data_IF_211830597857
#
_entry.id   IF_211830597857
#
_cell.length_a   1.000
_cell.length_b   1.000
_cell.length_c   1.000
_cell.angle_alpha   90.00
_cell.angle_beta   90.00
_cell.angle_gamma   90.00
#
_symmetry.space_group_name_H-M   'P 1'
#
loop_
_entity.id
_entity.type
_entity.pdbx_description
1 polymer ?
#
# COMPACT_ATOMS: atom_id res chain seq x y z
N UNK A 1 -31.27 25.08 13.67
CA UNK A 1 -31.22 23.63 14.36
C UNK A 1 -30.44 22.70 13.91
N UNK A 2 -29.40 21.80 13.76
CA UNK A 2 -28.76 21.32 13.36
C UNK A 2 -29.60 20.00 12.93
N UNK A 3 -30.16 19.44 11.77
CA UNK A 3 -30.94 18.17 11.73
C UNK A 3 -30.17 16.85 11.46
N UNK A 4 -30.20 15.57 12.50
CA UNK A 4 -29.24 14.42 12.30
C UNK A 4 -30.37 13.63 11.49
N UNK A 5 -30.13 13.08 10.45
CA UNK A 5 -31.41 11.70 10.32
C UNK A 5 -30.33 10.29 9.87
N UNK A 6 -30.20 9.89 10.28
CA UNK A 6 -30.08 7.99 9.82
C UNK A 6 -30.71 7.59 8.82
N UNK A 7 -30.37 7.18 7.79
CA UNK A 7 -30.68 7.59 6.12
C UNK A 7 -29.96 6.04 5.45
N UNK A 8 -31.01 5.38 4.73
CA UNK A 8 -30.73 3.98 3.88
C UNK A 8 -30.90 5.24 2.53
N UNK A 9 -29.77 5.28 1.70
CA UNK A 9 -29.75 6.25 0.58
C UNK A 9 -29.56 5.12 -0.96
N UNK A 10 -30.02 4.69 -1.73
CA UNK A 10 -30.08 4.19 -2.58
C UNK A 10 -29.90 5.32 -3.96
N UNK A 11 -28.42 5.37 -4.66
CA UNK A 11 -28.03 6.10 -5.71
C UNK A 11 -28.75 5.16 -7.10
N UNK A 12 -28.82 6.29 -8.11
CA UNK A 12 -29.03 5.94 -9.62
C UNK A 12 -28.05 4.72 -10.02
N UNK A 13 -26.93 5.11 -9.73
CA UNK A 13 -25.45 4.07 -10.28
C UNK A 13 -24.79 3.01 -9.51
N UNK A 14 -26.14 2.55 -8.63
CA UNK A 14 -26.62 0.79 -7.65
C UNK A 14 -25.53 1.35 -6.62
N UNK A 15 -25.23 2.20 -6.31
CA UNK A 15 -24.39 2.62 -4.70
C UNK A 15 -25.72 2.62 -3.60
N UNK A 16 -25.10 2.80 -2.74
CA UNK A 16 -25.98 2.64 -1.48
C UNK A 16 -25.19 3.30 0.17
N UNK A 17 -25.44 4.26 0.48
CA UNK A 17 -25.12 4.75 1.84
C UNK A 17 -26.08 4.45 3.03
N UNK A 18 -25.41 4.05 4.25
CA UNK A 18 -25.84 3.86 5.29
C UNK A 18 -25.70 4.57 6.43
N UNK A 19 -26.14 5.71 6.92
CA UNK A 19 -25.39 6.65 7.71
C UNK A 19 -26.09 7.92 8.02
N UNK A 20 -25.67 8.74 8.80
CA UNK A 20 -25.81 9.59 9.18
C UNK A 20 -25.35 10.97 8.41
N UNK A 21 -26.71 11.78 7.88
CA UNK A 21 -26.34 13.11 7.18
C UNK A 21 -26.79 14.21 8.53
N UNK A 22 -25.83 14.87 8.24
CA UNK A 22 -25.78 16.97 8.62
C UNK A 22 -26.48 17.46 7.59
N UNK A 23 -27.48 18.27 7.71
CA UNK A 23 -27.85 18.91 6.51
C UNK A 23 -27.14 18.90 5.06
N UNK A 24 -28.07 17.44 5.28
CA UNK A 24 -27.88 16.69 3.87
C UNK A 24 -26.64 16.00 3.34
N UNK A 25 -25.38 16.19 4.06
CA UNK A 25 -24.05 15.77 3.92
C UNK A 25 -23.58 14.64 4.81
N UNK A 26 -22.93 13.49 4.12
CA UNK A 26 -22.22 12.57 4.68
C UNK A 26 -21.37 13.14 6.11
N UNK A 27 -21.58 12.76 7.15
CA UNK A 27 -20.74 12.58 8.35
C UNK A 27 -19.81 11.40 8.50
N UNK A 28 -20.96 10.24 9.30
CA UNK A 28 -20.35 9.08 9.55
C UNK A 28 -21.03 7.62 8.86
N UNK A 29 -20.77 6.59 8.19
CA UNK A 29 -21.83 5.83 7.84
C UNK A 29 -21.09 4.64 6.94
N UNK A 30 -21.91 3.48 6.81
CA UNK A 30 -21.33 2.84 5.25
C UNK A 30 -21.59 3.34 3.96
N UNK A 31 -20.93 3.05 3.05
CA UNK A 31 -21.14 3.39 1.53
C UNK A 31 -20.99 1.85 0.64
N UNK A 32 -21.78 1.68 0.41
CA UNK A 32 -21.74 0.43 -0.71
C UNK A 32 -21.53 0.91 -2.01
N UNK A 33 -20.39 0.48 -2.44
CA UNK A 33 -20.12 0.83 -3.90
C UNK A 33 -20.83 -0.55 -4.57
N UNK A 34 -21.60 -0.21 -6.19
CA UNK A 34 -21.57 -0.95 -6.89
C UNK A 34 -20.98 -2.13 -7.36
N UNK A 35 -19.90 -1.78 -7.43
CA UNK A 35 -18.63 -2.80 -7.49
C UNK A 35 -18.67 -3.76 -5.86
N UNK A 36 -19.26 -3.45 -5.44
CA UNK A 36 -19.36 -4.26 -4.02
C UNK A 36 -18.19 -4.12 -2.91
N UNK A 37 -17.14 -2.83 -3.38
CA UNK A 37 -16.56 -2.51 -2.32
C UNK A 37 -16.96 -1.82 -1.16
N UNK A 38 -17.27 -1.65 -0.03
CA UNK A 38 -17.69 -1.40 0.93
C UNK A 38 -16.39 0.16 1.76
N UNK A 39 -16.97 1.00 2.36
CA UNK A 39 -16.45 2.04 3.40
C UNK A 39 -16.91 2.19 4.15
N UNK A 40 -16.66 1.77 5.23
CA UNK A 40 -16.75 2.00 6.80
C UNK A 40 -16.35 3.42 7.96
N UNK A 41 -16.61 4.58 7.77
CA UNK A 41 -16.16 5.17 9.07
C UNK A 41 -16.66 7.08 8.27
N UNK A 42 -16.11 8.11 8.81
CA UNK A 42 -16.12 9.20 8.77
C UNK A 42 -16.15 9.88 7.10
N UNK A 43 -17.15 11.02 6.78
CA UNK A 43 -17.50 11.55 5.55
C UNK A 43 -16.94 12.96 5.87
N UNK A 44 -16.16 13.73 4.92
CA UNK A 44 -16.23 15.22 4.76
C UNK A 44 -16.36 15.77 3.20
N UNK A 45 -17.18 16.51 3.17
CA UNK A 45 -17.71 17.17 1.76
C UNK A 45 -17.59 15.80 0.93
N UNK A 46 -18.48 15.00 1.25
CA UNK A 46 -18.81 14.11 0.30
C UNK A 46 -17.26 12.81 0.41
N UNK A 47 -16.25 12.81 0.98
CA UNK A 47 -15.06 12.48 1.13
C UNK A 47 -14.92 11.57 2.09
N UNK A 48 -13.71 10.24 1.67
CA UNK A 48 -13.64 9.89 2.75
C UNK A 48 -12.73 10.51 4.00
N UNK A 49 -13.04 10.67 5.04
CA UNK A 49 -11.70 11.08 5.96
C UNK A 49 -11.73 10.60 7.19
N UNK A 50 -10.70 10.99 8.07
CA UNK A 50 -10.66 10.27 9.37
C UNK A 50 -9.93 8.44 9.62
N UNK A 51 -9.89 8.04 10.34
CA UNK A 51 -10.24 6.46 10.16
C UNK A 51 -11.26 5.65 9.94
N UNK A 52 -11.38 5.03 9.11
CA UNK A 52 -12.08 3.86 8.61
C UNK A 52 -11.28 2.52 7.89
N UNK A 53 -12.68 2.14 7.68
CA UNK A 53 -12.36 0.40 6.61
C UNK A 53 -12.62 0.78 5.24
N UNK A 54 -11.65 -0.01 4.26
CA UNK A 54 -12.09 -0.19 2.88
C UNK A 54 -12.07 -1.33 2.67
N UNK A 55 -13.48 -2.34 2.76
CA UNK A 55 -13.27 -3.94 2.38
C UNK A 55 -13.37 -3.79 0.56
N UNK A 56 -12.51 -4.52 0.26
CA UNK A 56 -12.39 -4.48 -1.23
C UNK A 56 -12.86 -5.90 -1.55
N UNK A 57 -13.04 -6.94 -0.91
CA UNK A 57 -14.02 -8.46 -1.56
C UNK A 57 -13.67 -8.85 0.50
N UNK A 58 -13.92 -10.27 0.15
CA UNK A 58 -13.73 -10.75 1.67
C UNK A 58 -12.17 -11.02 2.17
N UNK A 59 -11.53 -10.73 0.92
CA UNK A 59 -10.08 -11.63 1.42
C UNK A 59 -8.74 -10.43 1.75
N UNK A 60 -9.28 -9.14 1.46
CA UNK A 60 -8.63 -8.07 1.11
C UNK A 60 -9.18 -6.64 1.55
N UNK A 61 -8.50 -6.37 2.62
CA UNK A 61 -8.92 -4.44 3.09
C UNK A 61 -7.86 -3.50 3.32
N UNK A 62 -8.15 -2.49 3.48
CA UNK A 62 -7.90 -1.13 4.38
C UNK A 62 -8.36 -0.77 5.54
N UNK A 63 -7.24 -0.94 6.74
CA UNK A 63 -7.87 -0.31 7.81
C UNK A 63 -6.93 0.77 8.20
N UNK A 64 -7.32 2.38 8.49
CA UNK A 64 -6.39 3.32 8.39
C UNK A 64 -6.90 4.78 8.59
N UNK A 65 -5.87 5.53 8.43
CA UNK A 65 -6.77 7.34 8.36
C UNK A 65 -6.97 7.22 7.04
N UNK A 66 -7.63 7.70 6.36
CA UNK A 66 -8.33 8.88 4.79
C UNK A 66 -8.30 10.34 5.29
N UNK A 67 -7.79 10.89 3.85
CA UNK A 67 -7.89 12.35 3.77
C UNK A 67 -8.52 12.54 2.78
N UNK A 68 -9.38 13.76 2.00
CA UNK A 68 -9.74 13.86 0.88
C UNK A 68 -10.45 12.47 0.01
N UNK A 69 -10.78 11.75 0.68
CA UNK A 69 -11.23 10.42 0.02
C UNK A 69 -9.74 8.91 -0.41
N UNK A 70 -8.87 9.86 -0.46
CA UNK A 70 -7.09 8.78 0.01
C UNK A 70 -6.67 8.45 1.15
N UNK A 71 -6.18 7.27 0.99
CA UNK A 71 -5.69 6.69 2.09
C UNK A 71 -3.93 7.69 2.92
N UNK A 72 -4.30 8.19 3.92
CA UNK A 72 -3.24 8.69 4.35
C UNK A 72 -2.87 8.35 5.75
N UNK A 73 -1.20 8.95 6.11
CA UNK A 73 -1.21 8.39 7.67
C UNK A 73 -0.92 7.03 7.94
N UNK A 74 -0.97 6.43 9.04
CA UNK A 74 -0.78 5.32 9.39
C UNK A 74 -2.24 4.57 8.87
N UNK A 75 -2.00 3.10 8.05
CA UNK A 75 -2.45 1.97 8.19
C UNK A 75 -2.29 0.65 7.59
N UNK A 76 -3.43 0.10 7.82
CA UNK A 76 -3.18 -1.42 7.64
C UNK A 76 -3.47 -1.71 6.03
N UNK A 77 -2.99 -2.53 5.36
CA UNK A 77 -3.20 -2.99 4.21
C UNK A 77 -3.42 -4.38 4.15
N UNK A 78 -4.66 -5.51 4.09
CA UNK A 78 -4.12 -7.01 3.64
C UNK A 78 -4.60 -7.10 2.54
N UNK A 79 -3.46 -8.12 1.62
CA UNK A 79 -3.90 -8.26 -0.05
C UNK A 79 -4.56 -9.36 0.13
N UNK A 80 -5.49 -9.68 -1.56
CA UNK A 80 -5.91 -10.93 -1.07
C UNK A 80 -5.32 -12.05 -1.65
N UNK A 81 -3.69 -12.39 -1.82
CA UNK A 81 -2.60 -13.29 -1.70
C UNK A 81 -2.43 -13.38 -0.17
N UNK A 82 -2.86 -12.64 0.82
CA UNK A 82 -2.37 -13.01 2.10
C UNK A 82 -1.25 -11.71 2.52
N UNK A 83 -0.96 -11.35 1.59
CA UNK A 83 0.66 -10.32 1.96
C UNK A 83 -0.37 -9.10 2.39
N UNK A 84 0.46 -8.24 3.83
CA UNK A 84 -0.19 -7.40 4.41
C UNK A 84 1.47 -6.26 4.38
N UNK A 85 0.63 -4.79 4.18
CA UNK A 85 1.65 -3.64 4.51
C UNK A 85 1.17 -2.90 5.73
N UNK A 86 1.82 -2.32 6.69
CA UNK A 86 1.54 -2.12 7.85
C UNK A 86 2.51 -0.61 8.03
N UNK A 87 1.92 0.20 8.17
CA UNK A 87 2.78 1.52 7.70
C UNK A 87 2.17 2.68 7.24
N UNK A 88 2.53 3.82 6.82
CA UNK A 88 2.60 5.24 6.45
C UNK A 88 2.34 5.07 5.10
N UNK A 89 0.84 5.97 4.43
CA UNK A 89 0.33 5.97 3.65
C UNK A 89 0.70 7.54 3.33
N UNK A 90 0.65 7.95 2.13
CA UNK A 90 0.30 9.58 1.19
C UNK A 90 0.13 8.80 -0.17
N UNK A 91 -1.32 9.68 -0.72
CA UNK A 91 -2.31 9.74 -1.65
C UNK A 91 -2.67 8.72 -1.97
N UNK A 92 -3.30 7.28 -1.39
CA UNK A 92 -3.45 5.68 -1.56
C UNK A 92 -1.73 4.86 -2.25
N UNK A 93 -0.67 5.00 -2.07
CA UNK A 93 0.28 5.04 -2.05
C UNK A 93 1.39 4.62 -0.37
N UNK A 94 2.09 3.84 -0.48
CA UNK A 94 2.65 2.98 0.46
C UNK A 94 4.28 4.40 0.79
N UNK A 95 4.25 5.24 1.63
CA UNK A 95 5.06 6.20 1.84
C UNK A 95 5.76 6.03 3.32
N UNK A 96 7.28 6.85 3.18
CA UNK A 96 7.23 6.54 4.68
C UNK A 96 7.83 5.31 5.29
N UNK A 97 7.73 5.08 6.87
CA UNK A 97 8.32 3.43 7.38
C UNK A 97 7.30 2.71 7.25
N UNK A 98 7.60 1.28 7.01
CA UNK A 98 6.40 -0.08 6.78
C UNK A 98 7.02 -0.80 6.93
N UNK A 99 6.22 -2.05 7.06
CA UNK A 99 6.30 -3.17 6.97
C UNK A 99 5.47 -3.72 6.23
N UNK A 100 5.99 -4.37 5.09
CA UNK A 100 5.28 -5.40 3.98
C UNK A 100 5.44 -6.65 4.18
N UNK A 101 4.37 -7.87 4.88
CA UNK A 101 5.05 -8.98 5.01
C UNK A 101 4.78 -9.76 3.63
N UNK A 102 5.02 -10.38 3.48
CA UNK A 102 5.05 -11.65 2.02
C UNK A 102 4.04 -13.20 2.81
N UNK A 103 3.06 -13.30 2.59
CA UNK A 103 2.42 -14.51 3.21
C UNK A 103 3.07 -15.89 2.91
N UNK A 104 3.29 -15.91 1.36
CA UNK A 104 3.67 -17.31 0.65
C UNK A 104 5.25 -17.51 1.12
N UNK A 105 6.05 -16.87 1.25
CA UNK A 105 7.75 -16.60 1.77
C UNK A 105 7.58 -16.71 3.40
N UNK A 106 6.90 -15.76 3.84
CA UNK A 106 6.87 -15.53 5.31
C UNK A 106 8.22 -14.54 5.62
N UNK A 107 9.05 -14.15 4.34
CA UNK A 107 9.80 -12.56 4.26
C UNK A 107 9.14 -11.44 4.87
N UNK A 108 9.60 -10.28 5.12
CA UNK A 108 9.28 -8.96 5.38
C UNK A 108 10.23 -7.89 4.98
N UNK A 109 9.87 -6.81 4.30
CA UNK A 109 10.66 -5.89 4.42
C UNK A 109 10.18 -4.89 5.53
N UNK A 110 11.15 -4.14 6.06
CA UNK A 110 10.75 -2.85 6.91
C UNK A 110 11.75 -1.85 6.62
N UNK A 111 11.07 -0.94 6.65
CA UNK A 111 12.07 0.70 6.54
C UNK A 111 11.53 1.30 5.70
N UNK A 112 11.90 2.06 5.25
CA UNK A 112 11.04 3.51 4.02
C UNK A 112 10.77 3.20 2.68
N UNK A 113 9.57 3.82 2.65
CA UNK A 113 8.54 3.48 1.08
C UNK A 113 8.72 4.77 0.60
N UNK A 114 8.92 4.82 -0.77
CA UNK A 114 8.33 6.39 -1.60
C UNK A 114 7.73 5.60 -2.61
N UNK A 115 6.45 6.27 -3.27
CA UNK A 115 5.49 6.17 -3.91
C UNK A 115 5.07 4.57 -4.14
N UNK A 116 4.82 4.01 -3.25
CA UNK A 116 4.58 2.64 -3.58
C UNK A 116 5.62 1.72 -2.95
N UNK A 117 7.32 1.72 -3.28
CA UNK A 117 8.08 1.35 -3.37
C UNK A 117 8.76 1.27 -2.38
N UNK A 118 9.67 0.09 -2.22
CA UNK A 118 10.26 -0.06 -0.87
C UNK A 118 12.10 0.60 -1.41
N UNK A 119 12.57 1.60 -0.55
CA UNK A 119 13.53 2.05 -0.83
C UNK A 119 15.26 1.94 0.00
N UNK A 120 15.03 1.83 1.04
CA UNK A 120 15.83 1.45 1.87
C UNK A 120 15.50 0.45 3.13
N UNK A 121 16.27 -0.20 3.64
CA UNK A 121 15.99 -0.52 4.72
C UNK A 121 16.27 -2.23 4.76
N UNK A 122 15.43 -3.20 5.99
CA UNK A 122 15.88 -4.48 6.27
C UNK A 122 14.78 -5.47 5.64
N UNK A 123 15.78 -6.31 4.30
CA UNK A 123 14.92 -8.01 4.27
C UNK A 123 14.82 -8.66 5.07
N UNK A 124 14.20 -9.50 6.09
CA UNK A 124 14.15 -10.36 6.58
C UNK A 124 14.06 -11.77 5.41
N UNK A 125 14.72 -12.91 5.58
CA UNK A 125 14.64 -13.76 4.72
C UNK A 125 14.02 -14.94 5.08
N UNK A 126 14.69 -15.01 6.47
CA UNK A 126 14.18 -15.92 7.90
C UNK A 126 14.53 -15.54 9.24
N UNK A 127 14.00 -16.07 9.98
CA UNK A 127 14.64 -15.53 11.35
C UNK A 127 16.40 -15.66 11.66
N UNK A 128 17.22 -16.18 11.04
CA UNK A 128 18.80 -16.39 11.04
C UNK A 128 19.12 -15.19 9.71
N UNK A 129 18.50 -14.82 8.73
CA UNK A 129 19.09 -13.87 7.71
C UNK A 129 17.90 -12.95 7.22
N UNK A 130 19.05 -11.84 7.13
CA UNK A 130 18.40 -10.48 6.70
C UNK A 130 19.55 -9.73 5.93
N UNK A 131 19.04 -9.15 4.67
CA UNK A 131 19.62 -8.18 4.15
C UNK A 131 19.64 -6.70 4.28
N UNK A 132 20.57 -5.94 4.40
CA UNK A 132 20.24 -4.75 4.88
C UNK A 132 20.97 -3.63 3.79
N UNK A 133 20.17 -3.13 3.06
CA UNK A 133 20.56 -1.65 1.98
C UNK A 133 19.45 -0.89 1.47
N UNK A 134 19.69 -1.17 0.10
CA UNK A 134 19.03 0.02 -0.60
C UNK A 134 18.73 -0.77 -1.70
N UNK A 135 17.48 0.31 -2.23
CA UNK A 135 15.99 -0.96 -3.05
C UNK A 135 15.63 0.07 -4.65
N UNK A 136 15.83 -0.56 -5.37
CA UNK A 136 14.94 0.18 -6.14
C UNK A 136 13.89 -0.66 -6.81
N UNK A 137 12.70 -0.25 -7.23
CA UNK A 137 11.36 -1.09 -7.61
C UNK A 137 11.55 -2.28 -6.42
N UNK A 138 11.72 -2.35 -5.28
CA UNK A 138 11.49 -3.30 -4.52
C UNK A 138 12.73 -4.44 -4.80
N UNK A 139 13.62 -4.30 -5.35
CA UNK A 139 14.77 -4.88 -5.52
C UNK A 139 16.37 -4.16 -4.85
N UNK A 140 17.05 -5.19 -4.23
CA UNK A 140 18.54 -4.44 -3.89
C UNK A 140 19.16 -3.63 -4.79
N UNK A 141 20.04 -3.05 -4.18
CA UNK A 141 20.71 -1.85 -5.53
C UNK A 141 21.87 -1.54 -4.36
N UNK A 142 22.96 -1.59 -5.42
CA UNK A 142 24.48 -0.55 -4.79
C UNK A 142 24.92 -1.36 -3.42
N UNK A 143 25.61 -1.16 -3.00
CA UNK A 143 25.73 -1.96 -1.71
C UNK A 143 25.52 -1.79 -0.58
N UNK A 144 25.31 -3.04 0.14
CA UNK A 144 24.40 -3.50 1.07
C UNK A 144 24.54 -4.72 1.52
N UNK A 145 24.30 -5.41 2.60
CA UNK A 145 25.10 -6.77 3.28
C UNK A 145 24.17 -7.66 3.87
N UNK A 146 24.35 -8.48 3.33
CA UNK A 146 23.68 -10.01 5.14
C UNK A 146 24.24 -9.82 5.93
N UNK A 147 23.62 -10.06 6.76
CA UNK A 147 23.98 -10.19 8.59
C UNK A 147 23.41 -11.76 8.80
N UNK A 148 24.13 -12.33 9.32
CA UNK A 148 23.52 -13.97 9.93
C UNK A 148 23.42 -13.90 11.43
N UNK A 149 22.69 -14.93 11.67
CA UNK A 149 22.34 -14.83 13.32
C UNK A 149 23.72 -14.44 14.25
N UNK A 150 24.72 -15.19 14.03
CA UNK A 150 25.96 -14.92 14.75
C UNK A 150 26.80 -13.58 14.63
N UNK A 151 25.91 -12.39 13.80
CA UNK A 151 26.22 -11.16 13.07
C UNK A 151 27.48 -11.15 11.75
N UNK A 152 27.57 -12.42 11.57
CA UNK A 152 28.42 -12.42 10.47
C UNK A 152 27.72 -11.63 9.34
N UNK A 153 28.92 -10.86 8.53
CA UNK A 153 28.41 -10.25 7.22
C UNK A 153 29.20 -10.17 6.15
N UNK A 154 28.28 -10.27 5.31
CA UNK A 154 28.39 -10.86 4.27
C UNK A 154 28.30 -9.43 2.93
N UNK A 155 29.23 -8.44 2.86
CA UNK A 155 28.62 -7.37 1.30
C UNK A 155 28.57 -7.84 0.51
N UNK A 156 27.41 -6.93 -0.17
CA UNK A 156 26.85 -7.49 -1.43
C UNK A 156 26.84 -6.36 -2.34
N UNK A 157 26.82 -6.43 -3.91
CA UNK A 157 27.09 -5.48 -4.84
C UNK A 157 25.86 -5.33 -5.11
N UNK A 158 24.75 -5.24 -6.02
CA UNK A 158 23.89 -5.09 -6.74
C UNK A 158 23.91 -4.20 -7.67
N UNK A 159 24.51 -4.54 -9.04
CA UNK A 159 24.36 -3.22 -10.00
C UNK A 159 23.01 -3.82 -10.80
N UNK A 160 22.09 -2.45 -11.25
CA UNK A 160 20.97 -2.92 -12.30
C UNK A 160 21.40 -2.17 -13.29
N UNK A 161 21.08 -2.91 -14.56
CA UNK A 161 21.51 -2.37 -15.63
C UNK A 161 20.50 -2.34 -16.52
N UNK A 162 20.16 -1.27 -17.02
CA UNK A 162 18.83 -0.93 -18.13
C UNK A 162 19.24 -0.84 -19.49
N UNK A 163 18.57 -1.72 -19.87
CA UNK A 163 18.62 -1.80 -21.66
C UNK A 163 17.17 -0.73 -22.04
N UNK A 164 17.88 0.05 -22.85
CA UNK A 164 16.82 1.04 -23.60
C UNK A 164 17.11 0.42 -24.78
N UNK A 165 16.15 -0.24 -25.23
CA UNK A 165 16.21 -0.71 -26.87
C UNK A 165 15.62 0.87 -27.17
N UNK A 166 16.01 0.95 -28.65
CA UNK A 166 15.80 2.05 -29.22
C UNK A 166 14.18 1.54 -29.71
N UNK A 167 13.20 2.63 -29.46
CA UNK A 167 11.53 2.85 -29.86
C UNK A 167 11.26 2.46 -30.68
N UNK A 168 10.36 1.25 -30.39
CA UNK A 168 9.13 1.18 -31.18
C UNK A 168 8.10 2.13 -31.44
N UNK A 169 7.89 2.43 -32.97
CA UNK A 169 7.02 3.75 -32.94
C UNK A 169 5.89 3.80 -32.79
N UNK A 170 5.31 2.63 -31.84
CA UNK A 170 3.88 2.44 -31.70
C UNK A 170 3.53 2.81 -29.87
N UNK A 171 4.48 3.81 -29.36
CA UNK A 171 4.03 4.27 -28.06
C UNK A 171 3.78 3.68 -26.88
N UNK A 172 4.06 2.37 -26.98
CA UNK A 172 3.60 1.37 -25.90
C UNK A 172 4.76 1.29 -24.60
N UNK A 173 3.98 1.60 -23.28
CA UNK A 173 5.33 1.70 -22.46
C UNK A 173 5.95 0.16 -22.06
N UNK A 174 7.34 0.59 -22.79
CA UNK A 174 8.19 -0.39 -22.32
C UNK A 174 8.44 -1.24 -21.49
N UNK A 175 8.59 -2.45 -20.73
CA UNK A 175 9.03 -3.37 -20.05
C UNK A 175 10.43 -3.24 -19.46
N UNK A 176 10.99 -2.69 -19.12
CA UNK A 176 12.33 -2.62 -18.45
C UNK A 176 12.71 -3.89 -17.50
N UNK A 177 13.52 -4.75 -17.94
CA UNK A 177 14.51 -5.95 -17.77
C UNK A 177 15.36 -5.33 -16.91
N UNK A 178 15.27 -6.04 -15.96
CA UNK A 178 16.20 -5.53 -14.93
C UNK A 178 17.04 -7.06 -14.73
N UNK A 179 18.42 -7.32 -14.94
CA UNK A 179 19.75 -8.30 -15.07
C UNK A 179 20.26 -7.98 -13.41
N UNK A 180 20.74 -9.05 -13.12
CA UNK A 180 21.59 -8.74 -11.85
C UNK A 180 22.85 -9.79 -12.34
N UNK A 181 24.16 -9.17 -11.19
CA UNK A 181 25.19 -10.17 -11.50
C UNK A 181 25.94 -9.74 -10.41
N UNK A 182 26.28 -10.89 -9.85
CA UNK A 182 27.22 -10.53 -8.80
C UNK A 182 28.89 -10.37 -9.06
N UNK A 183 29.39 -9.39 -8.99
CA UNK A 183 31.03 -9.26 -9.07
C UNK A 183 31.44 -9.70 -8.06
#
# INVERSE_FOLDING_TARGET
>A
MLTFSEVNVHYKNGDSFFGILLNGQKTNGKYIYANKRIYEGPFKNDKKCGLGRLSYNKKSFYYGMFENGAKKGMGFQKYENGDFYYGEWKHNKKNGNGIYYFFATKEYYYGDWDKGYFTSGVWLLSDELKYVGMFFRNKPKNNGHFVFLDETKINAFYKQLFTISDMDLEGKKKVIKLFWKNI
#
